data_IF_330436294199
#
_entry.id   IF_330436294199
#
_cell.length_a   1.000
_cell.length_b   1.000
_cell.length_c   1.000
_cell.angle_alpha   90.00
_cell.angle_beta   90.00
_cell.angle_gamma   90.00
#
_symmetry.space_group_name_H-M   'P 1'
#
loop_
_entity.id
_entity.type
_entity.pdbx_description
1 polymer ?
#
# COMPACT_ATOMS: atom_id res chain seq x y z
N UNK A 1 54.82 -63.75 24.56
CA UNK A 1 54.69 -62.73 23.22
C UNK A 1 53.53 -62.37 23.89
N UNK A 2 53.97 -61.10 24.88
CA UNK A 2 52.85 -59.84 25.34
C UNK A 2 53.07 -58.74 24.33
N UNK A 3 51.97 -58.34 23.53
CA UNK A 3 51.94 -56.74 23.05
C UNK A 3 51.22 -55.83 23.83
N UNK A 4 51.96 -54.93 24.22
CA UNK A 4 51.78 -53.99 25.28
C UNK A 4 51.10 -53.35 24.22
N UNK A 5 49.72 -52.40 24.01
CA UNK A 5 49.32 -51.87 23.12
C UNK A 5 49.10 -50.45 23.57
N UNK A 6 49.68 -49.19 23.86
CA UNK A 6 49.45 -48.06 24.12
C UNK A 6 48.54 -47.21 23.62
N UNK A 7 47.12 -47.24 24.02
CA UNK A 7 46.19 -46.37 23.10
C UNK A 7 45.93 -45.53 23.49
N UNK A 8 46.42 -43.99 22.86
CA UNK A 8 45.72 -42.85 23.34
C UNK A 8 44.92 -42.83 22.63
N UNK A 9 44.45 -42.31 23.74
CA UNK A 9 42.69 -42.26 23.71
C UNK A 9 41.95 -40.62 22.84
N UNK A 10 41.38 -40.50 22.24
CA UNK A 10 40.93 -39.28 21.63
C UNK A 10 40.50 -38.08 22.33
N UNK A 11 41.30 -36.91 21.91
CA UNK A 11 41.20 -35.79 22.44
C UNK A 11 40.26 -34.91 20.94
N UNK A 12 39.64 -35.48 20.64
CA UNK A 12 38.82 -34.25 19.25
C UNK A 12 37.50 -34.00 20.17
N UNK A 13 37.02 -34.46 20.92
CA UNK A 13 35.38 -34.19 21.92
C UNK A 13 35.79 -32.74 22.29
N UNK A 14 36.52 -32.51 22.72
CA UNK A 14 36.56 -30.43 23.08
C UNK A 14 36.61 -29.31 22.45
N UNK A 15 37.37 -29.72 21.27
CA UNK A 15 37.12 -28.65 19.82
C UNK A 15 35.98 -28.19 19.41
N UNK A 16 35.46 -28.96 19.41
CA UNK A 16 33.71 -28.67 18.78
C UNK A 16 32.64 -27.78 19.68
N UNK A 17 32.87 -27.99 21.37
CA UNK A 17 32.00 -27.57 22.62
C UNK A 17 32.69 -26.38 22.11
N UNK A 18 33.81 -26.09 22.41
CA UNK A 18 34.58 -24.55 22.32
C UNK A 18 34.37 -23.37 21.18
N UNK A 19 34.50 -24.16 19.72
CA UNK A 19 34.22 -23.29 18.61
C UNK A 19 32.51 -22.54 18.80
N UNK A 20 31.88 -23.55 18.84
CA UNK A 20 29.90 -23.25 19.64
C UNK A 20 29.85 -22.26 20.16
N UNK A 21 30.89 -22.14 21.35
CA UNK A 21 30.76 -21.50 22.38
C UNK A 21 31.60 -19.96 22.07
N UNK A 22 32.41 -19.92 21.47
CA UNK A 22 33.12 -18.87 20.70
C UNK A 22 32.28 -17.96 19.62
N UNK A 23 31.61 -19.17 18.92
CA UNK A 23 30.70 -18.45 17.83
C UNK A 23 29.27 -17.64 18.83
N UNK A 24 29.07 -18.13 19.82
CA UNK A 24 27.54 -17.64 21.02
C UNK A 24 28.03 -16.35 21.34
N UNK A 25 29.49 -16.49 21.67
CA UNK A 25 30.06 -15.17 21.90
C UNK A 25 30.10 -13.70 21.43
N UNK A 26 30.59 -13.99 20.35
CA UNK A 26 30.97 -13.04 18.91
C UNK A 26 29.62 -12.35 19.03
N UNK A 27 28.27 -13.52 18.69
CA UNK A 27 27.29 -12.91 18.25
C UNK A 27 26.32 -12.50 19.09
N UNK A 28 26.46 -12.45 20.39
CA UNK A 28 26.41 -11.79 21.98
C UNK A 28 26.80 -10.08 21.70
N UNK A 29 28.11 -10.38 21.65
CA UNK A 29 29.30 -8.62 21.38
C UNK A 29 28.59 -8.33 20.25
N UNK A 30 28.38 -8.62 19.07
CA UNK A 30 28.12 -8.04 18.23
C UNK A 30 26.47 -7.52 18.24
N UNK A 31 25.46 -8.37 19.04
CA UNK A 31 23.85 -7.83 18.91
C UNK A 31 23.92 -6.47 20.28
N UNK A 32 25.06 -6.57 21.29
CA UNK A 32 25.50 -5.51 22.13
C UNK A 32 25.16 -4.44 21.41
N UNK A 33 26.89 -4.86 20.88
CA UNK A 33 26.89 -3.53 19.94
C UNK A 33 26.21 -2.72 19.45
N UNK A 34 25.42 -3.58 18.38
CA UNK A 34 24.11 -3.10 17.99
C UNK A 34 23.35 -2.44 18.20
N UNK A 35 22.83 -2.81 19.82
CA UNK A 35 22.21 -2.09 21.02
C UNK A 35 22.64 -0.57 21.07
N UNK A 36 23.66 -1.08 21.94
CA UNK A 36 24.60 0.40 21.81
C UNK A 36 24.11 1.57 21.22
N UNK A 37 24.61 1.15 19.50
CA UNK A 37 24.96 2.05 18.19
C UNK A 37 23.06 2.48 18.53
N UNK A 38 22.09 1.60 18.43
CA UNK A 38 20.39 1.97 18.28
C UNK A 38 20.09 2.74 19.58
N UNK A 39 20.91 2.34 20.61
CA UNK A 39 20.38 3.58 21.38
C UNK A 39 20.71 4.90 21.80
N UNK A 40 22.37 5.12 20.79
CA UNK A 40 23.01 6.34 20.79
C UNK A 40 22.37 6.86 19.42
N UNK A 41 21.77 6.85 18.56
CA UNK A 41 20.94 7.30 17.79
C UNK A 41 19.20 7.72 18.25
N UNK A 42 18.88 7.14 19.15
CA UNK A 42 18.04 7.79 19.86
C UNK A 42 17.98 9.00 20.46
N UNK A 43 19.05 9.24 20.74
CA UNK A 43 19.38 10.24 21.98
C UNK A 43 19.31 11.35 21.43
N UNK A 44 19.41 11.87 19.88
CA UNK A 44 19.67 13.31 19.19
C UNK A 44 18.45 13.42 18.98
N UNK A 45 17.38 14.26 19.12
CA UNK A 45 16.91 15.22 18.80
C UNK A 45 15.29 14.87 17.84
N UNK A 46 14.67 13.62 18.67
CA UNK A 46 13.02 13.66 18.13
C UNK A 46 12.61 15.11 18.71
N UNK A 47 12.29 15.77 17.67
CA UNK A 47 11.76 16.17 18.11
C UNK A 47 10.06 15.84 17.85
N UNK A 48 9.27 15.76 18.55
CA UNK A 48 7.61 14.46 18.59
C UNK A 48 7.11 14.96 17.62
N UNK A 49 7.15 14.31 16.81
CA UNK A 49 6.48 14.63 15.33
C UNK A 49 4.33 15.06 16.20
N UNK A 50 4.05 16.28 15.52
CA UNK A 50 2.73 16.42 16.12
C UNK A 50 1.63 15.58 16.50
N UNK A 51 1.47 15.03 17.03
CA UNK A 51 0.54 13.85 17.25
C UNK A 51 -0.67 14.09 16.98
N UNK A 52 -1.56 13.99 15.84
CA UNK A 52 -2.95 14.23 16.55
C UNK A 52 -3.77 13.74 17.48
N UNK A 53 -4.10 14.23 18.75
CA UNK A 53 -5.05 13.96 19.71
C UNK A 53 -6.29 13.47 19.62
N UNK A 54 -6.63 12.27 19.71
CA UNK A 54 -7.51 11.48 19.54
C UNK A 54 -8.97 12.29 20.37
N UNK A 55 -9.35 13.03 20.18
CA UNK A 55 -10.30 13.65 20.92
C UNK A 55 -11.91 12.52 20.81
N UNK A 56 -12.35 12.05 21.83
CA UNK A 56 -13.44 10.97 21.99
C UNK A 56 -14.93 12.18 21.86
N UNK A 57 -15.42 11.36 21.20
CA UNK A 57 -16.91 11.98 20.76
C UNK A 57 -17.96 11.81 21.90
N UNK A 58 -17.29 11.25 22.72
CA UNK A 58 -18.63 10.76 23.89
C UNK A 58 -19.21 11.50 25.04
N UNK A 59 -18.79 12.85 24.69
CA UNK A 59 -19.11 14.26 25.33
C UNK A 59 -20.08 15.11 24.59
N UNK A 60 -20.48 14.79 23.48
CA UNK A 60 -21.35 15.22 22.67
C UNK A 60 -22.78 14.74 22.50
N UNK A 61 -23.75 14.88 23.52
CA UNK A 61 -24.43 14.13 23.83
C UNK A 61 -25.43 13.36 22.07
N UNK A 62 -25.59 12.20 22.09
CA UNK A 62 -26.29 11.59 20.92
C UNK A 62 -26.92 11.89 20.24
N UNK A 63 -26.37 12.81 19.37
CA UNK A 63 -26.73 13.50 18.21
C UNK A 63 -26.28 12.83 17.06
N UNK A 64 -27.02 12.10 16.53
CA UNK A 64 -26.36 11.48 15.25
C UNK A 64 -25.82 12.51 14.31
N UNK A 65 -24.91 12.67 13.86
CA UNK A 65 -24.28 13.74 13.50
C UNK A 65 -24.18 13.57 11.37
N UNK A 66 -25.07 12.39 10.72
CA UNK A 66 -25.69 12.55 10.11
C UNK A 66 -27.11 12.44 9.68
N UNK A 67 -26.96 12.45 8.39
CA UNK A 67 -28.43 12.51 7.52
C UNK A 67 -29.31 11.60 7.86
N UNK A 68 -28.86 10.84 8.59
CA UNK A 68 -30.29 9.51 8.54
C UNK A 68 -29.61 8.97 9.99
N UNK A 69 -31.25 8.67 10.40
CA UNK A 69 -30.95 8.09 12.40
C UNK A 69 -31.64 6.68 11.98
N UNK A 70 -31.27 5.72 12.78
CA UNK A 70 -32.03 4.60 12.76
C UNK A 70 -33.21 4.25 13.85
N UNK A 71 -34.23 4.80 14.11
CA UNK A 71 -34.93 3.89 14.97
C UNK A 71 -35.90 3.10 14.77
N UNK A 72 -37.26 2.57 15.22
CA UNK A 72 -38.13 2.19 15.68
C UNK A 72 -39.45 3.23 15.04
N UNK A 73 -40.64 2.10 14.27
CA UNK A 73 -41.55 2.93 13.95
C UNK A 73 -42.80 2.26 14.86
N UNK A 74 -44.01 2.62 14.78
CA UNK A 74 -45.34 2.52 15.90
C UNK A 74 -45.49 1.72 15.80
N UNK A 75 -44.76 0.56 15.04
CA UNK A 75 -45.07 -1.16 14.99
C UNK A 75 -43.50 -1.92 15.74
N UNK A 76 -42.91 -1.02 15.94
CA UNK A 76 -41.55 -1.72 16.95
C UNK A 76 -40.31 -1.89 15.99
N UNK A 77 -40.56 -1.50 14.43
CA UNK A 77 -39.74 -2.19 13.61
C UNK A 77 -38.50 -1.53 13.53
N UNK A 78 -37.65 -1.77 12.82
CA UNK A 78 -36.34 -0.58 12.80
C UNK A 78 -36.39 -0.23 11.78
N UNK A 79 -36.56 0.99 11.22
CA UNK A 79 -36.56 2.26 10.09
C UNK A 79 -35.34 3.19 10.22
N UNK A 80 -35.38 3.40 9.08
CA UNK A 80 -34.42 4.35 8.96
C UNK A 80 -34.82 5.75 8.29
N UNK A 81 -34.47 7.13 9.48
CA UNK A 81 -35.59 8.29 9.49
C UNK A 81 -34.16 8.81 8.54
N UNK A 82 -34.79 9.74 7.51
CA UNK A 82 -33.73 11.11 7.01
C UNK A 82 -34.46 12.47 7.38
N UNK A 83 -33.17 13.38 7.71
CA UNK A 83 -33.03 14.29 8.70
C UNK A 83 -32.34 15.20 7.70
N UNK A 84 -33.52 15.78 6.82
CA UNK A 84 -32.87 16.81 5.56
C UNK A 84 -33.14 18.09 6.27
N UNK A 85 -31.72 18.43 6.07
CA UNK A 85 -31.41 19.78 7.05
C UNK A 85 -31.41 20.78 6.18
N UNK A 86 -32.37 20.77 5.01
CA UNK A 86 -33.23 21.81 4.25
C UNK A 86 -34.88 22.34 4.70
N UNK A 87 -35.12 21.02 6.02
CA UNK A 87 -36.49 21.04 6.39
C UNK A 87 -36.70 21.89 7.53
N UNK A 88 -35.25 22.19 8.11
CA UNK A 88 -35.28 22.89 9.70
C UNK A 88 -36.15 24.14 9.30
N UNK A 89 -36.91 24.97 8.73
CA UNK A 89 -37.62 25.83 8.61
C UNK A 89 -39.15 25.43 8.84
N UNK A 90 -39.24 24.51 9.07
CA UNK A 90 -41.05 24.17 8.64
C UNK A 90 -41.44 22.96 10.29
N UNK A 91 -41.25 23.86 11.25
CA UNK A 91 -42.18 23.05 12.49
C UNK A 91 -43.65 23.82 12.28
N UNK A 92 -44.64 22.58 11.65
CA UNK A 92 -46.07 22.78 11.85
C UNK A 92 -46.80 21.53 11.21
N UNK A 93 -47.38 20.67 11.74
CA UNK A 93 -48.48 19.83 11.18
C UNK A 93 -48.51 19.74 9.91
N UNK A 94 -48.51 18.03 9.77
CA UNK A 94 -49.93 17.62 10.18
C UNK A 94 -50.17 16.24 9.84
N UNK A 95 -50.71 15.14 10.69
CA UNK A 95 -50.60 13.54 10.19
C UNK A 95 -51.45 13.76 9.23
N UNK A 96 -50.82 12.37 7.91
CA UNK A 96 -51.43 11.65 7.74
C UNK A 96 -51.13 11.80 6.15
N UNK A 97 -50.17 10.02 5.75
CA UNK A 97 -50.40 9.56 4.78
C UNK A 97 -49.87 8.11 4.61
N UNK A 98 -50.41 7.26 5.00
CA UNK A 98 -50.68 6.07 5.11
C UNK A 98 -51.48 6.34 2.83
N UNK A 99 -50.80 5.73 2.30
CA UNK A 99 -50.99 4.71 1.54
C UNK A 99 -50.20 3.68 0.61
N UNK A 100 -49.74 2.58 0.88
CA UNK A 100 -48.91 1.57 0.12
C UNK A 100 -49.55 1.47 -0.86
N UNK A 101 -49.37 0.74 -2.11
CA UNK A 101 -49.65 0.09 -3.00
C UNK A 101 -50.05 1.11 -4.37
N UNK A 102 -48.99 1.43 -4.49
CA UNK A 102 -49.32 0.65 -7.04
C UNK A 102 -48.54 1.12 -7.07
N UNK A 103 -47.80 -0.38 -7.82
CA UNK A 103 -46.97 -0.34 -8.89
C UNK A 103 -47.21 0.81 -10.38
N UNK A 104 -45.93 1.80 -9.71
CA UNK A 104 -45.82 2.66 -11.38
C UNK A 104 -44.44 3.68 -11.26
N UNK A 105 -43.61 2.95 -11.79
CA UNK A 105 -42.50 3.78 -12.11
C UNK A 105 -42.56 5.32 -12.28
N UNK A 106 -42.45 6.28 -11.92
CA UNK A 106 -42.72 7.89 -12.24
C UNK A 106 -41.49 7.58 -13.30
N UNK A 107 -41.65 7.44 -14.67
CA UNK A 107 -41.15 8.30 -15.70
C UNK A 107 -42.09 9.60 -15.59
N UNK A 108 -41.15 10.34 -15.48
CA UNK A 108 -40.82 12.29 -15.47
C UNK A 108 -40.56 12.77 -14.39
N UNK A 109 -39.55 13.28 -14.59
CA UNK A 109 -38.98 14.70 -14.97
C UNK A 109 -38.78 15.73 -14.04
N UNK A 110 -37.02 15.37 -14.26
CA UNK A 110 -36.75 16.49 -12.78
C UNK A 110 -35.72 17.41 -13.77
N UNK A 111 -35.67 18.02 -14.44
CA UNK A 111 -35.06 18.85 -15.15
C UNK A 111 -34.28 19.81 -13.82
N UNK A 112 -33.35 19.16 -13.42
CA UNK A 112 -32.23 19.76 -12.72
C UNK A 112 -31.50 20.16 -13.79
N UNK A 113 -31.62 21.17 -14.54
CA UNK A 113 -30.72 22.06 -14.89
C UNK A 113 -29.50 22.29 -13.87
N UNK A 114 -28.82 21.23 -13.41
CA UNK A 114 -27.96 21.57 -12.70
C UNK A 114 -26.92 20.96 -13.51
N UNK A 115 -25.38 21.98 -14.06
CA UNK A 115 -24.48 21.98 -14.75
C UNK A 115 -24.03 20.76 -15.43
N UNK A 116 -23.90 20.57 -16.74
CA UNK A 116 -23.45 19.25 -16.96
C UNK A 116 -22.06 18.95 -16.71
N UNK A 117 -21.99 17.57 -16.01
CA UNK A 117 -21.25 17.16 -15.18
C UNK A 117 -20.08 17.38 -16.17
N UNK A 118 -19.15 17.97 -16.35
CA UNK A 118 -17.97 18.14 -16.70
C UNK A 118 -16.70 16.54 -16.51
N UNK A 119 -16.96 15.55 -17.81
CA UNK A 119 -16.50 14.73 -18.20
C UNK A 119 -14.85 14.44 -18.17
N UNK A 120 -14.25 14.68 -16.82
CA UNK A 120 -12.70 15.28 -17.31
C UNK A 120 -11.98 13.47 -17.48
N UNK A 121 -11.85 13.24 -18.74
CA UNK A 121 -10.79 12.21 -19.32
C UNK A 121 -9.46 12.06 -18.99
N UNK A 122 -8.74 11.26 -18.43
CA UNK A 122 -7.48 11.24 -18.16
C UNK A 122 -6.71 10.19 -19.43
N UNK A 123 -6.04 10.82 -20.13
CA UNK A 123 -5.19 9.81 -21.50
C UNK A 123 -3.94 10.28 -20.77
N UNK A 124 -3.67 8.52 -20.42
CA UNK A 124 -2.03 8.01 -20.32
C UNK A 124 -1.55 7.22 -21.69
N UNK A 125 -2.07 6.92 -22.83
CA UNK A 125 -1.47 6.20 -23.92
C UNK A 125 -0.29 6.07 -23.92
N UNK A 126 0.49 7.53 -23.96
CA UNK A 126 1.60 7.92 -24.53
C UNK A 126 2.52 7.84 -23.77
N UNK A 127 2.76 7.02 -22.38
CA UNK A 127 3.20 6.52 -21.43
C UNK A 127 3.48 5.10 -21.64
N UNK A 128 2.11 4.48 -22.05
CA UNK A 128 2.09 3.45 -21.72
C UNK A 128 2.62 3.06 -23.06
N UNK A 129 2.46 3.09 -24.17
CA UNK A 129 3.09 3.10 -25.23
C UNK A 129 4.81 2.86 -25.17
N UNK A 130 5.24 3.99 -24.53
CA UNK A 130 7.06 4.53 -24.10
C UNK A 130 7.04 2.90 -23.24
N UNK A 131 6.56 2.45 -22.12
CA UNK A 131 7.02 1.70 -21.45
C UNK A 131 6.43 0.68 -22.29
N UNK A 132 5.66 0.07 -23.28
CA UNK A 132 5.79 -0.95 -23.76
C UNK A 132 7.02 -1.40 -24.89
N UNK A 133 7.50 0.02 -25.39
CA UNK A 133 9.11 -0.03 -26.40
C UNK A 133 10.00 -0.38 -25.71
N UNK A 134 9.80 0.07 -24.01
CA UNK A 134 10.62 -0.15 -23.31
C UNK A 134 11.30 -1.80 -22.83
N UNK A 135 10.11 -2.00 -22.59
CA UNK A 135 9.86 -3.74 -22.16
C UNK A 135 10.48 -4.46 -23.58
N UNK A 136 9.79 -3.99 -24.64
CA UNK A 136 10.08 -4.98 -25.72
C UNK A 136 11.51 -4.92 -26.06
N UNK A 137 12.48 -3.99 -26.07
CA UNK A 137 13.97 -3.46 -26.34
C UNK A 137 14.26 -4.59 -25.19
N UNK A 138 14.16 -4.40 -23.96
CA UNK A 138 14.48 -5.37 -22.60
C UNK A 138 14.38 -6.37 -23.62
N UNK A 139 13.05 -7.05 -23.58
CA UNK A 139 13.09 -8.64 -24.18
C UNK A 139 14.06 -9.21 -25.33
N UNK A 140 14.15 -8.05 -26.33
CA UNK A 140 15.42 -8.40 -27.02
C UNK A 140 16.54 -8.37 -26.84
N UNK A 141 16.71 -7.24 -25.87
CA UNK A 141 18.58 -7.78 -25.69
C UNK A 141 18.66 -9.22 -25.15
N UNK A 142 17.92 -9.42 -24.36
CA UNK A 142 17.86 -10.72 -23.40
C UNK A 142 18.02 -11.67 -24.07
N UNK A 143 17.50 -11.68 -25.60
CA UNK A 143 17.36 -12.71 -26.46
C UNK A 143 18.92 -13.08 -26.70
N UNK A 144 19.48 -11.26 -27.58
CA UNK A 144 20.57 -11.17 -28.27
C UNK A 144 21.85 -11.84 -27.20
N UNK A 145 21.59 -11.32 -25.84
CA UNK A 145 22.93 -11.83 -24.90
C UNK A 145 22.66 -13.81 -24.96
N UNK A 146 21.34 -13.77 -24.93
CA UNK A 146 21.44 -15.39 -25.02
C UNK A 146 22.11 -16.29 -26.53
N UNK A 147 21.85 -15.29 -27.35
CA UNK A 147 22.42 -15.91 -28.75
C UNK A 147 23.89 -15.81 -28.97
N UNK A 148 24.31 -14.53 -28.40
CA UNK A 148 25.65 -14.15 -28.32
C UNK A 148 26.61 -14.28 -27.82
N UNK A 149 26.51 -15.86 -27.41
CA UNK A 149 27.06 -16.61 -26.66
C UNK A 149 28.51 -16.89 -26.63
N UNK A 150 28.90 -16.83 -27.66
CA UNK A 150 30.74 -16.80 -27.77
C UNK A 150 31.18 -15.38 -28.36
N UNK A 151 30.64 -14.40 -28.14
CA UNK A 151 31.48 -12.85 -27.98
C UNK A 151 31.29 -12.03 -26.59
N UNK A 152 32.39 -12.32 -25.65
CA UNK A 152 31.98 -11.85 -24.43
C UNK A 152 31.86 -10.12 -24.42
N UNK A 153 33.47 -9.62 -25.54
CA UNK A 153 32.77 -8.49 -25.68
C UNK A 153 31.39 -7.84 -25.62
N UNK A 154 31.17 -8.32 -27.00
CA UNK A 154 29.16 -7.69 -26.93
C UNK A 154 28.35 -8.32 -26.00
N UNK A 155 28.70 -9.27 -25.24
CA UNK A 155 27.61 -9.64 -24.41
C UNK A 155 27.61 -8.64 -23.02
N UNK A 156 29.20 -7.63 -22.49
CA UNK A 156 29.15 -7.01 -21.83
C UNK A 156 28.52 -5.27 -22.28
N UNK A 157 28.63 -5.64 -23.51
CA UNK A 157 28.05 -4.05 -24.41
C UNK A 157 26.34 -4.36 -24.12
N UNK A 158 26.23 -5.36 -24.33
CA UNK A 158 24.46 -5.59 -24.47
C UNK A 158 23.58 -5.52 -23.26
N UNK A 159 24.83 -6.28 -21.85
CA UNK A 159 24.26 -6.26 -20.41
C UNK A 159 24.66 -4.71 -20.15
N UNK A 160 25.73 -4.03 -20.46
CA UNK A 160 25.17 -2.03 -20.29
C UNK A 160 24.09 -1.56 -20.86
N UNK A 161 23.10 -2.12 -21.98
CA UNK A 161 22.40 -1.69 -22.77
C UNK A 161 21.43 -2.06 -21.91
N UNK A 162 21.11 -3.13 -21.52
CA UNK A 162 20.26 -4.25 -20.47
C UNK A 162 19.97 -2.73 -19.29
N UNK A 163 21.50 -2.80 -18.55
CA UNK A 163 21.19 -2.03 -17.65
C UNK A 163 20.48 -0.64 -17.70
N UNK A 164 20.76 0.04 -18.51
CA UNK A 164 20.09 1.35 -18.68
C UNK A 164 18.75 1.15 -18.67
N UNK A 165 18.27 0.14 -19.68
CA UNK A 165 16.93 0.33 -20.37
C UNK A 165 16.42 -0.22 -18.92
N UNK A 166 16.53 -0.83 -18.34
CA UNK A 166 16.01 -1.43 -16.81
C UNK A 166 15.57 0.09 -15.72
N UNK A 167 16.97 0.56 -15.99
CA UNK A 167 17.06 1.92 -15.12
C UNK A 167 15.87 3.06 -15.55
N UNK A 168 15.89 2.99 -16.95
CA UNK A 168 14.39 3.96 -17.50
C UNK A 168 13.31 3.23 -17.24
N UNK A 169 13.51 2.05 -17.35
CA UNK A 169 11.49 1.70 -17.65
C UNK A 169 11.14 1.79 -15.71
N UNK A 170 12.14 1.45 -14.67
CA UNK A 170 11.85 1.69 -13.16
C UNK A 170 11.22 3.19 -13.00
N UNK A 171 11.77 3.94 -13.77
CA UNK A 171 11.61 5.51 -13.78
C UNK A 171 10.16 5.47 -14.21
N UNK A 172 10.14 4.45 -15.36
CA UNK A 172 8.71 5.29 -15.73
C UNK A 172 7.78 4.86 -15.90
N UNK A 173 7.67 3.36 -15.50
CA UNK A 173 6.85 2.31 -15.34
C UNK A 173 6.20 2.15 -13.59
N UNK A 174 6.27 3.56 -13.25
CA UNK A 174 5.71 4.27 -11.94
C UNK A 174 4.00 4.86 -12.35
N UNK A 175 2.96 4.40 -11.08
CA UNK A 175 2.21 5.10 -11.26
C UNK A 175 1.76 7.02 -10.78
N UNK A 176 2.93 7.34 -9.91
CA UNK A 176 3.22 8.47 -10.10
C UNK A 176 3.56 9.34 -11.20
N UNK A 177 4.53 8.40 -12.23
CA UNK A 177 4.94 8.98 -13.31
C UNK A 177 3.97 8.90 -14.64
N UNK A 178 2.81 8.18 -14.80
CA UNK A 178 1.46 7.96 -15.35
C UNK A 178 0.73 9.04 -15.12
N UNK A 179 0.44 9.31 -13.91
CA UNK A 179 0.21 10.56 -13.65
C UNK A 179 -0.14 11.34 -13.92
N UNK A 180 1.10 12.31 -13.88
CA UNK A 180 2.40 13.61 -13.75
C UNK A 180 2.58 13.94 -15.27
N UNK A 181 2.79 12.56 -16.09
CA UNK A 181 2.27 12.78 -17.85
C UNK A 181 1.09 12.49 -18.48
N UNK A 182 0.14 11.89 -17.65
CA UNK A 182 -1.15 12.29 -18.91
C UNK A 182 -2.04 13.85 -19.13
N UNK A 183 -2.47 13.51 -19.51
CA UNK A 183 -3.61 14.43 -20.43
C UNK A 183 -4.57 14.57 -19.93
N UNK A 184 -5.07 15.80 -19.14
CA UNK A 184 -6.38 15.85 -18.81
C UNK A 184 -7.24 16.73 -20.24
N UNK A 185 -8.30 15.85 -20.37
CA UNK A 185 -9.50 16.78 -21.06
C UNK A 185 -10.84 17.07 -20.91
N UNK A 186 -11.21 17.87 -21.04
CA UNK A 186 -12.58 18.29 -20.36
C UNK A 186 -13.49 18.57 -20.90
#
# INVERSE_FOLDING_TARGET
>A
MAMQIQGNYDHSGADYAERVKEKQAAERAEKAKEAEKAAEEKNSGRLSEPKDEYISSEKSGNQPTGLYRVGQDENGNRKIFFDDPKAGHAKEQDDRSEKNEDGKAPKVGGDSQGKPAEKCVTNTDKVDREIKKLKEKKQQLKQQIQSASGDEKKIRELEKKLTQVENELSQKDNDTYRRQNASVSE
#
